data_IF_992659325159
#
_entry.id   IF_992659325159
#
_cell.length_a   1.000
_cell.length_b   1.000
_cell.length_c   1.000
_cell.angle_alpha   90.00
_cell.angle_beta   90.00
_cell.angle_gamma   90.00
#
_symmetry.space_group_name_H-M   'P 1'
#
loop_
_entity.id
_entity.type
_entity.pdbx_description
1 polymer ?
#
# COMPACT_ATOMS: atom_id res chain seq x y z
N UNK A 1 11.03 -93.28 -56.71
CA UNK A 1 11.68 -92.49 -55.70
C UNK A 1 12.45 -92.25 -55.56
N UNK A 2 12.83 -90.63 -54.95
CA UNK A 2 12.00 -90.46 -53.69
C UNK A 2 11.83 -88.88 -53.99
N UNK A 3 10.80 -88.44 -53.76
CA UNK A 3 10.47 -86.97 -54.12
C UNK A 3 11.26 -85.99 -52.77
N UNK A 4 12.10 -84.92 -52.95
CA UNK A 4 12.24 -84.02 -52.18
C UNK A 4 11.06 -83.44 -51.71
N UNK A 5 11.20 -83.86 -50.14
CA UNK A 5 10.18 -82.87 -48.89
C UNK A 5 11.68 -82.84 -47.95
N UNK A 6 11.78 -81.88 -46.83
CA UNK A 6 11.08 -81.43 -46.22
C UNK A 6 11.89 -80.27 -45.49
N UNK A 7 10.99 -78.95 -45.23
CA UNK A 7 11.02 -78.39 -44.09
C UNK A 7 12.19 -77.96 -43.85
N UNK A 8 12.45 -76.48 -43.46
CA UNK A 8 11.67 -75.89 -42.54
C UNK A 8 11.75 -73.90 -43.39
N UNK A 9 11.26 -72.85 -43.72
CA UNK A 9 12.11 -71.45 -43.54
C UNK A 9 11.73 -71.19 -42.66
N UNK A 10 12.27 -71.21 -41.14
CA UNK A 10 11.97 -70.24 -40.37
C UNK A 10 12.65 -68.98 -40.44
N UNK A 11 11.58 -68.23 -40.95
CA UNK A 11 11.77 -66.71 -41.41
C UNK A 11 12.07 -66.44 -39.23
N UNK A 12 13.70 -65.38 -39.02
CA UNK A 12 13.86 -65.38 -37.90
C UNK A 12 12.55 -63.74 -37.85
N UNK A 13 11.57 -63.74 -37.03
CA UNK A 13 10.76 -62.86 -36.76
C UNK A 13 11.62 -62.28 -36.00
N UNK A 14 12.56 -61.24 -36.32
CA UNK A 14 12.96 -60.21 -35.36
C UNK A 14 12.01 -58.96 -35.14
N UNK A 15 10.74 -59.39 -34.62
CA UNK A 15 10.51 -58.35 -34.18
C UNK A 15 11.11 -56.98 -33.58
N UNK A 16 10.82 -55.81 -34.17
CA UNK A 16 11.97 -54.84 -33.59
C UNK A 16 11.03 -54.31 -32.45
N UNK A 17 11.33 -54.84 -31.15
CA UNK A 17 11.39 -53.88 -30.62
C UNK A 17 10.99 -52.49 -30.33
N UNK A 18 9.63 -51.96 -30.29
CA UNK A 18 9.00 -50.87 -30.58
C UNK A 18 9.81 -49.70 -29.43
N UNK A 19 10.64 -49.39 -29.56
CA UNK A 19 11.43 -48.03 -28.93
C UNK A 19 10.95 -47.35 -29.12
N UNK A 20 10.18 -47.09 -27.77
CA UNK A 20 9.22 -45.78 -27.45
C UNK A 20 10.23 -44.95 -27.12
N UNK A 21 10.36 -44.19 -28.80
CA UNK A 21 11.75 -43.00 -28.57
C UNK A 21 11.14 -41.92 -27.51
N UNK A 22 11.46 -41.76 -26.32
CA UNK A 22 10.63 -40.54 -25.53
C UNK A 22 11.77 -39.44 -26.46
N UNK A 23 10.68 -39.21 -27.59
CA UNK A 23 10.59 -37.66 -28.18
C UNK A 23 10.67 -36.71 -27.38
N UNK A 24 11.98 -36.37 -26.98
CA UNK A 24 11.78 -34.81 -25.84
C UNK A 24 11.68 -33.98 -26.92
N UNK A 25 10.44 -33.65 -27.04
CA UNK A 25 9.89 -32.31 -27.93
C UNK A 25 10.40 -31.06 -27.34
N UNK A 26 11.43 -30.43 -28.30
CA UNK A 26 12.01 -29.35 -27.84
C UNK A 26 11.08 -28.37 -27.94
N UNK A 27 11.02 -27.30 -26.88
CA UNK A 27 10.03 -26.15 -26.57
C UNK A 27 10.31 -25.47 -28.32
N UNK A 28 8.94 -25.53 -29.28
CA UNK A 28 8.72 -24.90 -30.29
C UNK A 28 9.33 -23.39 -30.33
N UNK A 29 9.31 -23.28 -31.27
CA UNK A 29 10.11 -21.50 -31.49
C UNK A 29 9.11 -21.18 -31.18
N UNK A 30 7.58 -21.03 -31.69
CA UNK A 30 6.67 -20.38 -30.94
C UNK A 30 6.31 -20.28 -29.52
N UNK A 31 6.38 -21.29 -29.01
CA UNK A 31 6.58 -21.16 -27.47
C UNK A 31 8.15 -20.06 -27.14
N UNK A 32 8.84 -20.43 -27.22
CA UNK A 32 9.19 -19.34 -27.17
C UNK A 32 10.14 -17.68 -27.42
N UNK A 33 9.16 -17.53 -28.04
CA UNK A 33 8.45 -16.45 -28.68
C UNK A 33 7.69 -15.52 -27.26
N UNK A 34 6.35 -16.99 -26.85
CA UNK A 34 5.24 -16.37 -26.14
C UNK A 34 5.97 -16.28 -24.72
N UNK A 35 6.85 -16.53 -24.22
CA UNK A 35 7.86 -16.81 -23.02
C UNK A 35 8.24 -15.54 -23.09
N UNK A 36 9.10 -15.02 -24.17
CA UNK A 36 9.82 -14.09 -24.04
C UNK A 36 8.82 -13.13 -24.17
N UNK A 37 7.65 -12.76 -25.01
CA UNK A 37 6.65 -11.67 -24.41
C UNK A 37 6.26 -11.67 -23.15
N UNK A 38 5.63 -12.60 -22.54
CA UNK A 38 5.73 -12.65 -21.09
C UNK A 38 6.73 -12.17 -20.53
N UNK A 39 8.16 -12.42 -20.56
CA UNK A 39 8.59 -12.10 -19.17
C UNK A 39 8.96 -10.63 -19.47
N UNK A 40 9.15 -10.38 -21.25
CA UNK A 40 9.29 -8.45 -21.47
C UNK A 40 8.20 -7.73 -21.00
N UNK A 41 6.53 -8.25 -20.81
CA UNK A 41 5.68 -7.79 -20.00
C UNK A 41 5.78 -7.88 -18.84
N UNK A 42 6.31 -9.13 -18.04
CA UNK A 42 6.65 -9.01 -16.32
C UNK A 42 7.75 -7.95 -16.48
N UNK A 43 8.85 -8.14 -17.09
CA UNK A 43 9.48 -6.58 -16.44
C UNK A 43 8.94 -5.44 -16.97
N UNK A 44 8.28 -5.32 -17.67
CA UNK A 44 7.89 -3.85 -17.50
C UNK A 44 6.69 -3.28 -16.48
N UNK A 45 6.01 -4.50 -16.16
CA UNK A 45 4.83 -4.03 -14.70
C UNK A 45 5.44 -4.30 -13.65
N UNK A 46 6.65 -4.72 -12.95
CA UNK A 46 7.78 -5.06 -11.96
C UNK A 46 8.42 -3.29 -11.81
N UNK A 47 8.67 -3.05 -13.36
CA UNK A 47 9.17 -1.45 -13.25
C UNK A 47 8.57 -0.54 -12.94
N UNK A 48 7.44 -0.26 -13.40
CA UNK A 48 6.36 0.33 -13.32
C UNK A 48 5.58 0.40 -11.74
N UNK A 49 5.31 -0.87 -11.69
CA UNK A 49 4.92 -1.43 -9.90
C UNK A 49 6.48 -0.63 -8.71
N UNK A 50 7.83 -0.51 -9.34
CA UNK A 50 9.17 -0.33 -8.50
C UNK A 50 8.56 1.01 -8.46
N UNK A 51 8.25 2.17 -9.52
CA UNK A 51 8.44 3.32 -9.56
C UNK A 51 7.25 3.65 -9.14
N UNK A 52 5.75 3.35 -8.57
CA UNK A 52 4.74 3.46 -7.89
C UNK A 52 5.09 3.47 -7.04
N UNK A 53 5.72 2.19 -5.92
CA UNK A 53 6.09 2.25 -4.80
C UNK A 53 6.99 3.09 -4.04
N UNK A 54 7.65 3.85 -4.80
CA UNK A 54 8.50 5.39 -4.45
C UNK A 54 7.17 6.33 -3.99
N UNK A 55 6.41 6.38 -4.84
CA UNK A 55 5.56 7.50 -4.90
C UNK A 55 4.35 7.06 -3.53
N UNK A 56 4.05 5.76 -3.07
CA UNK A 56 3.08 5.31 -2.29
C UNK A 56 3.70 5.45 -0.64
N UNK A 57 5.22 5.01 -0.65
CA UNK A 57 6.06 5.04 0.51
C UNK A 57 6.25 7.14 1.23
N UNK A 58 6.28 7.86 0.22
CA UNK A 58 6.35 8.90 0.17
C UNK A 58 5.04 9.38 0.90
N UNK A 59 4.10 9.26 -0.01
CA UNK A 59 2.44 9.94 0.19
C UNK A 59 2.33 9.25 1.57
N UNK A 60 2.45 7.92 2.31
CA UNK A 60 2.05 7.45 3.50
C UNK A 60 2.91 8.53 4.38
N UNK A 61 4.20 8.56 4.42
CA UNK A 61 4.80 8.94 4.83
C UNK A 61 4.55 11.05 5.39
N UNK A 62 3.83 11.38 4.35
CA UNK A 62 3.60 12.84 4.59
C UNK A 62 2.06 12.59 4.96
N UNK A 63 0.93 11.36 4.70
CA UNK A 63 -0.09 11.68 4.85
C UNK A 63 0.44 11.75 6.78
N UNK A 64 1.08 10.18 7.73
CA UNK A 64 1.53 10.62 8.64
C UNK A 64 2.04 11.77 9.81
N UNK A 65 3.84 12.38 8.98
CA UNK A 65 3.34 13.78 9.15
C UNK A 65 2.44 14.69 9.42
N UNK A 66 1.73 14.64 8.18
CA UNK A 66 0.20 16.20 8.60
C UNK A 66 -0.82 15.64 9.27
N UNK A 67 -0.89 14.27 9.57
CA UNK A 67 -1.73 13.66 10.70
C UNK A 67 -0.78 14.28 11.72
N UNK A 68 0.41 14.06 11.95
CA UNK A 68 0.94 14.80 13.62
C UNK A 68 0.97 16.01 13.77
N UNK A 69 1.25 16.88 12.46
CA UNK A 69 1.42 18.20 12.52
C UNK A 69 -0.47 18.76 12.58
N UNK A 70 -1.05 18.34 12.18
CA UNK A 70 -2.33 18.61 12.36
C UNK A 70 -2.92 18.49 14.11
N UNK A 71 -2.79 17.13 14.52
CA UNK A 71 -3.22 16.73 15.92
C UNK A 71 -2.19 17.85 17.01
N UNK A 72 -0.98 18.73 16.71
CA UNK A 72 0.23 19.20 17.36
C UNK A 72 -0.95 20.36 17.10
N UNK A 73 -1.11 21.23 15.88
CA UNK A 73 -1.50 22.38 15.98
C UNK A 73 -2.83 22.41 16.81
N UNK A 74 -3.98 21.19 16.76
CA UNK A 74 -5.26 20.98 17.61
C UNK A 74 -5.00 21.21 18.82
N UNK A 75 -3.80 20.61 19.48
CA UNK A 75 -3.60 20.86 21.21
C UNK A 75 -3.14 22.01 21.37
N UNK A 76 -2.37 23.11 20.84
CA UNK A 76 -2.48 24.61 20.63
C UNK A 76 -3.30 24.92 20.48
N UNK A 77 -4.33 25.05 19.73
CA UNK A 77 -5.58 25.44 19.84
C UNK A 77 -6.40 25.69 20.90
N UNK A 78 -6.47 24.37 21.17
CA UNK A 78 -6.99 24.07 22.86
C UNK A 78 -6.58 25.14 23.87
N UNK A 79 -5.32 24.38 23.62
CA UNK A 79 -4.41 25.67 25.08
C UNK A 79 -5.06 27.27 24.65
N UNK A 80 -4.92 27.53 23.62
CA UNK A 80 -4.94 29.17 23.66
C UNK A 80 -6.49 29.22 23.71
N UNK A 81 -7.70 28.83 23.19
CA UNK A 81 -8.56 28.61 23.51
C UNK A 81 -9.11 28.73 25.21
N UNK A 82 -8.18 27.92 26.05
CA UNK A 82 -8.34 28.00 26.93
C UNK A 82 -7.83 29.14 27.63
N UNK A 83 -6.70 29.95 27.43
CA UNK A 83 -6.56 30.99 27.89
C UNK A 83 -7.11 31.83 27.63
N UNK A 84 -7.99 31.82 26.22
CA UNK A 84 -8.73 33.24 25.99
C UNK A 84 -9.64 32.96 27.16
N UNK A 85 -10.51 31.91 27.39
CA UNK A 85 -11.68 31.86 28.49
C UNK A 85 -11.15 32.74 29.71
N UNK A 86 -9.69 31.78 30.12
CA UNK A 86 -9.40 32.31 31.71
C UNK A 86 -8.83 34.12 31.60
N UNK A 87 -8.41 34.59 30.31
CA UNK A 87 -8.18 35.67 30.52
C UNK A 87 -9.82 36.63 30.73
N UNK A 88 -10.44 36.36 29.71
CA UNK A 88 -11.84 36.74 29.17
C UNK A 88 -12.78 36.45 30.83
N UNK A 89 -12.65 35.79 31.79
CA UNK A 89 -13.24 35.78 32.71
C UNK A 89 -13.49 36.69 33.47
N UNK A 90 -14.60 37.14 33.75
CA UNK A 90 -15.21 38.54 34.56
C UNK A 90 -14.32 38.73 36.09
N UNK A 91 -14.14 37.81 36.78
CA UNK A 91 -13.94 37.67 37.88
C UNK A 91 -12.09 38.23 37.74
N UNK A 92 -11.59 37.69 36.87
CA UNK A 92 -10.01 37.72 36.46
C UNK A 92 -10.10 39.60 36.16
N UNK A 93 -10.65 39.56 35.20
CA UNK A 93 -10.77 41.18 34.57
C UNK A 93 -11.52 42.20 36.02
N UNK A 94 -11.94 41.99 36.82
CA UNK A 94 -12.53 42.42 38.15
C UNK A 94 -11.64 42.54 38.85
N UNK A 95 -10.91 41.33 39.48
CA UNK A 95 -9.45 41.30 40.01
C UNK A 95 -8.49 42.98 39.78
N UNK A 96 -7.74 42.49 38.51
CA UNK A 96 -7.50 43.08 37.89
C UNK A 96 -7.49 44.94 38.01
N UNK A 97 -9.09 45.02 37.74
CA UNK A 97 -9.65 46.59 37.71
C UNK A 97 -9.57 46.87 39.09
N UNK A 98 -9.96 46.29 39.96
CA UNK A 98 -9.98 46.68 41.69
C UNK A 98 -8.26 47.04 42.06
N UNK A 99 -7.93 46.02 42.16
CA UNK A 99 -6.80 45.57 42.62
C UNK A 99 -5.69 46.37 42.08
N UNK A 100 -5.47 46.29 40.74
CA UNK A 100 -3.92 46.88 40.17
C UNK A 100 -4.49 48.24 39.45
N UNK A 101 -5.57 48.60 39.27
CA UNK A 101 -6.00 49.89 38.41
C UNK A 101 -7.18 50.89 39.35
N UNK A 102 -7.37 50.37 40.68
CA UNK A 102 -7.95 51.21 41.60
C UNK A 102 -9.78 51.73 40.89
N UNK A 103 -9.70 50.69 40.07
CA UNK A 103 -11.47 50.76 39.60
C UNK A 103 -12.24 50.22 40.99
N UNK A 104 -13.78 50.95 40.69
CA UNK A 104 -14.57 50.37 41.41
C UNK A 104 -15.68 50.31 40.60
N UNK A 105 -16.63 49.11 41.00
CA UNK A 105 -17.97 48.73 40.31
C UNK A 105 -18.89 49.89 40.81
N UNK A 106 -19.75 50.06 39.66
CA UNK A 106 -20.92 51.00 39.86
C UNK A 106 -22.10 50.17 39.84
N UNK A 107 -22.75 49.40 40.57
CA UNK A 107 -23.93 48.60 41.01
C UNK A 107 -25.05 49.02 40.11
N UNK A 108 -25.59 50.44 39.79
CA UNK A 108 -26.26 51.00 39.36
C UNK A 108 -26.10 50.47 37.79
N UNK A 109 -24.84 50.57 37.07
CA UNK A 109 -24.58 50.07 36.30
C UNK A 109 -24.34 48.43 35.87
N UNK A 110 -24.70 47.84 36.49
CA UNK A 110 -24.61 46.33 36.26
C UNK A 110 -25.31 45.95 35.39
N UNK A 111 -25.24 45.30 33.77
CA UNK A 111 -26.30 44.46 33.08
C UNK A 111 -25.56 43.01 32.98
N UNK A 112 -26.74 41.87 33.66
CA UNK A 112 -26.24 40.75 33.59
C UNK A 112 -27.10 40.11 32.55
N UNK A 113 -25.54 39.64 31.76
CA UNK A 113 -25.93 39.06 30.29
C UNK A 113 -25.84 37.25 30.61
N UNK A 114 -27.69 36.92 30.37
CA UNK A 114 -27.54 35.65 30.51
C UNK A 114 -27.29 34.96 29.13
N UNK A 115 -26.05 34.44 29.10
CA UNK A 115 -25.62 33.73 27.88
C UNK A 115 -26.09 32.01 27.60
#
# INVERSE_FOLDING_TARGET
>A
MVARKIEEQHQPQIQPKKRIRHVRNPITTGEKAIVGLIAFVTFIVLGFMVNNFASLYTMNQENYRLEQTISQQKQVNEGLSLQVVELSAPDRILHIASEQLGMSLDDNKVKVVQN
#
